data_IF_703462249244
#
_entry.id   IF_703462249244
#
_cell.length_a   1.000
_cell.length_b   1.000
_cell.length_c   1.000
_cell.angle_alpha   90.00
_cell.angle_beta   90.00
_cell.angle_gamma   90.00
#
_symmetry.space_group_name_H-M   'P 1'
#
loop_
_entity.id
_entity.type
_entity.pdbx_description
1 polymer ?
#
# COMPACT_ATOMS: atom_id res chain seq x y z
N UNK A 1 -6.83 -42.64 4.24
CA UNK A 1 -6.70 -41.11 3.59
C UNK A 1 -6.69 -39.95 3.72
N UNK A 2 -5.83 -38.84 3.52
CA UNK A 2 -5.48 -37.95 4.25
C UNK A 2 -6.01 -36.87 2.93
N UNK A 3 -7.00 -36.19 3.35
CA UNK A 3 -7.53 -35.16 2.59
C UNK A 3 -6.65 -33.67 2.91
N UNK A 4 -6.04 -33.22 1.44
CA UNK A 4 -5.54 -31.86 1.56
C UNK A 4 -6.03 -31.04 0.74
N UNK A 5 -5.85 -29.86 1.50
CA UNK A 5 -6.47 -29.02 0.30
C UNK A 5 -5.75 -27.78 -0.18
N UNK A 6 -5.62 -27.47 -0.95
CA UNK A 6 -4.44 -26.37 -1.69
C UNK A 6 -5.33 -25.69 -2.88
N UNK A 7 -4.83 -24.23 -2.65
CA UNK A 7 -4.91 -23.14 -3.86
C UNK A 7 -4.06 -22.31 -4.20
N UNK A 8 -4.17 -21.47 -5.30
CA UNK A 8 -2.61 -20.90 -5.78
C UNK A 8 -3.57 -19.38 -6.10
N UNK A 9 -2.92 -18.22 -5.37
CA UNK A 9 -3.05 -16.96 -5.92
C UNK A 9 -1.84 -15.95 -6.05
N UNK A 10 -1.97 -15.38 -6.22
CA UNK A 10 -1.61 -14.07 -6.73
C UNK A 10 -1.73 -13.04 -6.34
N UNK A 11 -0.75 -12.77 -5.79
CA UNK A 11 -1.08 -11.75 -4.80
C UNK A 11 0.33 -10.69 -5.23
N UNK A 12 -0.15 -9.27 -4.71
CA UNK A 12 0.83 -7.73 -5.19
C UNK A 12 0.25 -6.89 -4.09
N UNK A 13 1.85 -6.39 -3.54
CA UNK A 13 1.29 -5.77 -2.77
C UNK A 13 1.80 -4.27 -2.88
N UNK A 14 1.19 -2.88 -2.44
CA UNK A 14 1.02 -1.41 -3.41
C UNK A 14 2.40 -1.14 -3.43
N UNK A 15 2.83 -0.47 -4.31
CA UNK A 15 4.25 0.18 -4.59
C UNK A 15 3.74 1.61 -3.52
N UNK A 16 5.17 2.37 -3.41
CA UNK A 16 5.27 2.97 -2.43
C UNK A 16 5.01 4.50 -3.33
N UNK A 17 4.51 5.31 -2.81
CA UNK A 17 4.05 6.43 -3.51
C UNK A 17 6.02 7.71 -3.50
N UNK A 18 5.64 8.45 -4.90
CA UNK A 18 7.12 9.12 -5.56
C UNK A 18 7.30 10.44 -4.81
N UNK A 19 8.20 10.60 -4.48
CA UNK A 19 8.61 11.85 -3.51
C UNK A 19 8.47 12.75 -4.35
N UNK A 20 8.04 14.43 -4.14
CA UNK A 20 7.96 15.24 -4.67
C UNK A 20 8.67 16.19 -4.45
N UNK A 21 9.39 16.93 -5.53
CA UNK A 21 10.53 18.12 -6.05
C UNK A 21 9.79 19.46 -5.93
N UNK A 22 9.60 19.88 -5.12
CA UNK A 22 8.97 21.25 -4.89
C UNK A 22 9.36 22.70 -4.15
N UNK A 23 9.59 23.83 -4.38
CA UNK A 23 10.42 24.49 -3.64
C UNK A 23 9.08 26.09 -2.97
N UNK A 24 9.28 26.56 -1.78
CA UNK A 24 8.55 27.25 -1.60
C UNK A 24 8.24 28.72 -2.43
N UNK A 25 7.23 29.04 -2.79
CA UNK A 25 6.90 30.63 -3.76
C UNK A 25 6.07 31.26 -2.88
N UNK A 26 6.46 32.64 -2.31
CA UNK A 26 6.11 33.62 -1.48
C UNK A 26 6.37 35.09 -2.13
N UNK A 27 5.74 35.77 -2.32
CA UNK A 27 5.13 37.21 -2.73
C UNK A 27 6.77 37.95 -1.76
N UNK A 28 7.13 37.90 -0.81
CA UNK A 28 7.91 38.41 -0.32
C UNK A 28 9.66 37.54 0.03
N UNK A 29 9.33 36.41 -0.53
CA UNK A 29 10.77 35.60 0.13
C UNK A 29 11.38 35.08 -1.35
N UNK A 30 11.84 35.50 -1.98
CA UNK A 30 12.45 35.15 -3.26
C UNK A 30 13.59 33.76 -3.30
N UNK A 31 13.69 33.18 -2.70
CA UNK A 31 14.42 31.86 -1.79
C UNK A 31 13.95 30.95 -1.16
N UNK A 32 12.24 30.60 -1.36
CA UNK A 32 11.78 30.29 -0.27
C UNK A 32 12.40 28.36 0.09
N UNK A 33 13.67 28.18 -0.65
CA UNK A 33 14.00 26.16 -0.17
C UNK A 33 13.42 25.29 -0.92
N UNK A 34 13.60 24.42 -0.27
CA UNK A 34 12.63 23.26 -1.44
C UNK A 34 12.17 22.59 -0.02
N UNK A 35 10.99 22.12 -0.66
CA UNK A 35 9.49 22.11 -0.12
C UNK A 35 8.62 20.75 -0.13
N UNK A 36 9.47 19.80 -0.95
CA UNK A 36 8.90 18.70 -1.33
C UNK A 36 8.59 17.76 -0.07
N UNK A 37 7.46 16.95 -0.28
CA UNK A 37 7.19 16.05 0.95
C UNK A 37 7.34 14.68 0.36
N UNK A 38 7.74 13.23 0.96
CA UNK A 38 8.02 11.76 0.57
C UNK A 38 6.42 11.46 -0.33
N UNK A 39 6.90 10.40 -0.90
CA UNK A 39 5.97 9.50 -0.93
C UNK A 39 5.37 8.61 0.16
N UNK A 40 4.25 8.41 0.43
CA UNK A 40 3.71 7.21 1.43
C UNK A 40 4.10 5.70 1.02
N UNK A 41 4.51 5.07 2.25
CA UNK A 41 4.38 3.74 1.76
C UNK A 41 3.22 2.77 1.28
N UNK A 42 3.44 2.21 0.32
CA UNK A 42 2.55 1.00 -0.06
C UNK A 42 1.55 -0.13 0.50
N UNK A 43 0.88 -0.32 0.51
CA UNK A 43 0.32 -1.34 1.54
C UNK A 43 0.79 -2.62 1.30
N UNK A 44 0.62 -3.52 2.68
CA UNK A 44 1.47 -4.79 2.51
C UNK A 44 0.17 -5.77 2.41
N UNK A 45 0.65 -7.15 2.01
CA UNK A 45 0.07 -8.40 1.99
C UNK A 45 -0.50 -8.79 3.34
N UNK A 46 -1.28 -9.12 3.95
CA UNK A 46 -1.08 -10.71 5.47
C UNK A 46 -1.89 -11.45 5.20
N UNK A 47 -1.43 -12.49 5.65
CA UNK A 47 -1.91 -13.65 5.88
C UNK A 47 -2.53 -13.86 7.15
N UNK A 48 -3.14 -14.32 7.43
CA UNK A 48 -3.79 -14.02 8.94
C UNK A 48 -4.67 -15.62 9.30
N UNK A 49 -4.02 -16.18 10.32
CA UNK A 49 -4.82 -17.45 10.50
C UNK A 49 -6.15 -16.89 11.38
N UNK A 50 -7.14 -18.24 10.87
CA UNK A 50 -8.49 -17.38 11.45
C UNK A 50 -9.13 -18.86 12.00
N UNK A 51 -9.31 -19.45 12.73
CA UNK A 51 -9.78 -20.72 13.63
C UNK A 51 -10.64 -21.07 13.18
N UNK A 52 -11.65 -20.46 12.80
CA UNK A 52 -13.33 -20.22 12.89
C UNK A 52 -13.40 -21.13 10.65
N UNK A 53 -12.33 -21.41 10.20
CA UNK A 53 -12.25 -21.14 8.69
C UNK A 53 -11.41 -22.62 8.45
N UNK A 54 -12.22 -23.72 7.90
CA UNK A 54 -11.64 -25.33 7.49
C UNK A 54 -11.14 -25.64 6.24
N UNK A 55 -11.59 -24.24 5.32
CA UNK A 55 -11.42 -24.72 3.79
C UNK A 55 -10.51 -23.20 3.36
N UNK A 56 -9.78 -23.85 2.06
CA UNK A 56 -9.34 -22.31 1.07
C UNK A 56 -10.31 -21.91 0.47
N UNK A 57 -11.18 -22.27 0.59
CA UNK A 57 -12.63 -21.96 -0.78
C UNK A 57 -12.48 -20.15 -0.82
N UNK A 58 -12.88 -19.73 0.28
CA UNK A 58 -13.21 -18.08 0.18
C UNK A 58 -12.35 -17.59 -0.21
N UNK A 59 -10.87 -18.17 -0.15
CA UNK A 59 -9.40 -17.37 -0.87
C UNK A 59 -9.47 -18.02 -2.50
N UNK A 60 -10.27 -19.10 -2.71
CA UNK A 60 -10.23 -19.09 -3.93
C UNK A 60 -10.75 -18.76 -4.94
N UNK A 61 -12.00 -18.08 -4.68
CA UNK A 61 -12.63 -17.71 -5.39
C UNK A 61 -12.12 -16.04 -5.82
N UNK A 62 -11.24 -15.19 -4.70
CA UNK A 62 -10.33 -14.38 -5.74
C UNK A 62 -9.15 -14.96 -6.01
N UNK A 63 -9.01 -14.97 -6.78
CA UNK A 63 -7.42 -14.97 -7.22
C UNK A 63 -6.13 -13.96 -7.32
N UNK A 64 -6.97 -13.16 -7.21
CA UNK A 64 -6.14 -11.79 -7.46
C UNK A 64 -5.78 -10.83 -6.40
N UNK A 65 -5.30 -10.22 -5.21
CA UNK A 65 -5.07 -9.69 -3.95
C UNK A 65 -4.03 -8.28 -4.49
N UNK A 66 -4.35 -7.24 -4.22
CA UNK A 66 -3.68 -5.75 -4.50
C UNK A 66 -3.78 -5.17 -3.63
N UNK A 67 -2.81 -4.81 -3.14
CA UNK A 67 -2.91 -3.98 -1.52
C UNK A 67 -2.70 -2.17 -2.27
N UNK A 68 -3.40 -1.60 -1.65
CA UNK A 68 -3.19 -0.04 -2.35
C UNK A 68 -1.64 0.53 -2.19
N UNK A 69 -1.33 1.16 -3.21
CA UNK A 69 -0.50 2.12 -3.28
C UNK A 69 -0.22 3.21 -2.34
N UNK A 70 0.93 3.49 -1.72
CA UNK A 70 1.30 5.01 -1.11
C UNK A 70 0.94 6.29 -2.05
N UNK A 71 0.27 7.26 -1.41
CA UNK A 71 0.09 8.33 -2.06
C UNK A 71 1.38 8.88 -2.64
N UNK A 72 1.63 9.86 -3.05
CA UNK A 72 2.60 10.92 -3.72
C UNK A 72 2.56 11.78 -2.68
N UNK A 73 4.29 12.11 -2.54
CA UNK A 73 4.19 13.60 -1.81
C UNK A 73 3.78 14.24 -2.48
N UNK A 74 3.63 15.17 -1.86
CA UNK A 74 3.46 17.14 -2.38
C UNK A 74 3.94 18.10 -2.08
N UNK A 75 4.08 19.85 -2.57
CA UNK A 75 4.46 20.94 -2.29
C UNK A 75 4.15 21.15 -0.65
N UNK A 76 5.12 21.87 -0.53
CA UNK A 76 5.00 22.64 1.33
C UNK A 76 5.32 21.70 2.41
N UNK A 77 6.12 20.28 2.21
CA UNK A 77 6.82 19.46 2.88
C UNK A 77 5.24 18.35 3.27
N UNK A 78 4.22 18.19 2.29
CA UNK A 78 3.50 17.23 2.69
C UNK A 78 3.48 16.29 2.29
N UNK A 79 3.69 15.15 3.12
CA UNK A 79 4.15 14.15 2.37
C UNK A 79 2.29 12.89 2.54
N UNK A 80 2.90 12.02 1.49
CA UNK A 80 2.05 11.04 0.93
C UNK A 80 1.98 10.03 1.61
N UNK A 81 -0.30 9.75 1.70
CA UNK A 81 -0.24 8.70 2.67
C UNK A 81 -0.39 7.07 2.47
N UNK A 82 -0.01 6.61 3.68
CA UNK A 82 0.46 5.30 3.26
C UNK A 82 -0.70 4.66 2.52
N UNK A 83 -0.47 3.19 1.94
CA UNK A 83 -1.81 2.36 1.58
C UNK A 83 -2.14 1.46 3.15
N UNK A 84 -3.34 0.88 1.92
CA UNK A 84 -4.28 0.22 3.30
C UNK A 84 -3.77 -1.09 2.71
N UNK A 85 -3.40 -1.98 3.79
CA UNK A 85 -2.97 -3.26 4.06
C UNK A 85 -4.21 -4.24 3.72
N UNK A 86 -3.53 -4.98 2.82
CA UNK A 86 -5.21 -6.29 2.82
C UNK A 86 -4.93 -7.56 3.94
N UNK A 87 -5.71 -7.77 4.60
CA UNK A 87 -5.91 -8.71 5.35
C UNK A 87 -6.59 -10.10 5.08
N UNK A 88 -5.43 -11.49 4.59
CA UNK A 88 -6.20 -12.29 4.03
C UNK A 88 -6.58 -13.50 5.10
N UNK A 89 -7.87 -14.19 5.40
CA UNK A 89 -8.07 -14.77 6.68
C UNK A 89 -8.08 -16.05 6.26
#
# INVERSE_FOLDING_TARGET
MKFIDHTTLSVKAGSGGKGCIAFLREKYRPKGGPCGGDGGRGGSIIFRVNPQLSTLQDITLKHLYRAENGANGGGKNMHGKNGKDIIIK
#
